data_IF_622588380771
#
_entry.id   IF_622588380771
#
_cell.length_a   1.000
_cell.length_b   1.000
_cell.length_c   1.000
_cell.angle_alpha   90.00
_cell.angle_beta   90.00
_cell.angle_gamma   90.00
#
_symmetry.space_group_name_H-M   'P 1'
#
loop_
_entity.id
_entity.type
_entity.pdbx_description
1 polymer ?
#
# COMPACT_ATOMS: atom_id res chain seq x y z
N UNK A 1 -10.14 32.21 3.06
CA UNK A 1 -10.24 31.61 2.00
C UNK A 1 -9.34 30.54 1.63
N UNK A 2 -8.73 29.71 2.64
CA UNK A 2 -7.48 28.58 2.63
C UNK A 2 -7.22 27.49 3.04
N UNK A 3 -8.78 27.05 3.41
CA UNK A 3 -9.83 26.12 4.16
C UNK A 3 -9.62 25.22 3.27
N UNK A 4 -10.50 25.50 2.34
CA UNK A 4 -11.26 24.96 0.91
C UNK A 4 -10.48 24.01 -0.26
N UNK A 5 -9.16 24.85 -0.54
CA UNK A 5 -8.31 24.39 -1.63
C UNK A 5 -7.58 23.20 -0.83
N UNK A 6 -6.67 23.16 0.70
CA UNK A 6 -5.59 22.47 1.20
C UNK A 6 -6.42 21.25 1.65
N UNK A 7 -7.85 21.19 2.02
CA UNK A 7 -8.82 19.58 1.92
C UNK A 7 -8.80 19.06 0.12
N UNK A 8 -9.40 19.94 -0.79
CA UNK A 8 -9.54 19.47 -2.24
C UNK A 8 -7.88 19.07 -3.04
N UNK A 9 -6.63 19.12 -2.10
CA UNK A 9 -5.35 19.00 -2.54
C UNK A 9 -5.51 17.49 -1.78
N UNK A 10 -5.33 17.33 -0.28
CA UNK A 10 -5.31 15.89 0.40
C UNK A 10 -6.22 14.70 0.04
N UNK A 11 -7.65 15.50 -0.56
CA UNK A 11 -8.40 14.44 -0.93
C UNK A 11 -7.85 13.59 -2.77
N UNK A 12 -7.57 14.59 -3.29
CA UNK A 12 -6.37 14.11 -4.85
C UNK A 12 -6.13 13.47 -4.36
N UNK A 13 -4.45 13.54 -3.50
CA UNK A 13 -3.48 12.49 -2.76
C UNK A 13 -3.92 11.76 -2.57
N UNK A 14 -4.58 11.80 -1.48
CA UNK A 14 -5.42 10.34 -1.01
C UNK A 14 -5.78 9.55 -2.25
N UNK A 15 -6.98 9.87 -2.81
CA UNK A 15 -7.27 9.18 -4.40
C UNK A 15 -6.46 8.34 -4.90
N UNK A 16 -5.35 9.16 -5.53
CA UNK A 16 -4.41 8.83 -5.98
C UNK A 16 -3.51 7.72 -5.53
N UNK A 17 -2.88 8.19 -4.14
CA UNK A 17 -2.08 7.02 -3.13
C UNK A 17 -3.20 5.63 -3.67
N UNK A 18 -4.49 5.83 -2.95
CA UNK A 18 -5.06 4.93 -3.03
C UNK A 18 -5.19 4.07 -4.49
N UNK A 19 -5.14 4.87 -5.58
CA UNK A 19 -5.30 4.27 -7.22
C UNK A 19 -4.10 3.77 -7.45
N UNK A 20 -2.97 4.09 -6.83
CA UNK A 20 -1.75 3.48 -6.80
C UNK A 20 -1.06 2.35 -6.02
N UNK A 21 -1.86 2.40 -5.00
CA UNK A 21 -1.59 1.25 -3.89
C UNK A 21 -2.53 -0.17 -4.42
N UNK A 22 -3.68 0.12 -4.78
CA UNK A 22 -4.77 -0.89 -5.53
C UNK A 22 -4.52 -1.31 -7.14
N UNK A 23 -3.30 -0.70 -7.35
CA UNK A 23 -3.18 -0.84 -9.14
C UNK A 23 -2.43 -2.29 -8.84
N UNK A 24 -2.39 -3.69 -9.63
CA UNK A 24 -1.92 -4.57 -10.34
C UNK A 24 -0.49 -4.17 -11.20
N UNK A 25 -0.88 -3.12 -11.63
CA UNK A 25 0.56 -2.52 -12.44
C UNK A 25 1.90 -1.94 -11.60
N UNK A 26 1.71 -1.79 -10.10
CA UNK A 26 2.66 -1.36 -9.76
C UNK A 26 3.04 -2.07 -8.49
N UNK A 27 4.08 -2.45 -7.68
CA UNK A 27 4.52 -3.29 -6.63
C UNK A 27 4.87 -2.46 -5.73
N UNK A 28 4.21 -2.93 -4.46
CA UNK A 28 4.52 -1.43 -3.18
C UNK A 28 4.59 -2.25 -2.45
N UNK A 29 5.50 -2.25 -1.78
CA UNK A 29 6.21 -3.25 -0.33
C UNK A 29 6.77 -1.86 0.39
N UNK A 30 6.38 -2.04 1.59
CA UNK A 30 6.92 -1.19 2.54
C UNK A 30 7.77 -2.05 3.97
N UNK A 31 8.16 -1.79 4.47
CA UNK A 31 9.08 -2.81 5.68
C UNK A 31 8.66 -2.01 7.34
N UNK A 32 8.57 -2.07 8.20
CA UNK A 32 9.57 -1.51 9.47
C UNK A 32 10.80 -1.55 9.55
N UNK A 33 11.49 -0.74 10.90
CA UNK A 33 13.29 -0.80 10.67
C UNK A 33 13.19 -2.75 11.04
N UNK A 34 12.46 -3.50 11.56
CA UNK A 34 13.16 -4.91 11.79
C UNK A 34 12.63 -5.62 10.37
N UNK A 35 12.37 -4.94 8.94
CA UNK A 35 12.24 -5.95 8.20
C UNK A 35 10.72 -6.41 8.01
N UNK A 36 10.16 -6.39 8.72
CA UNK A 36 8.69 -6.87 8.64
C UNK A 36 7.40 -6.28 7.41
N UNK A 37 6.97 -6.97 6.70
CA UNK A 37 6.02 -6.42 5.92
C UNK A 37 5.27 -6.04 6.32
N UNK A 38 4.62 -4.46 6.11
CA UNK A 38 3.43 -3.41 6.56
C UNK A 38 2.49 -3.24 5.47
N UNK A 39 3.13 -3.09 4.12
CA UNK A 39 2.11 -3.12 2.89
C UNK A 39 2.63 -3.80 2.09
N UNK A 40 1.97 -4.70 1.45
CA UNK A 40 1.63 -5.12 -0.10
C UNK A 40 0.77 -5.23 -1.03
N UNK A 41 0.75 -4.55 -2.13
CA UNK A 41 -0.64 -4.50 -2.85
C UNK A 41 -0.10 -5.65 -3.88
N UNK A 42 -1.60 -5.87 -4.42
CA UNK A 42 -1.94 -6.70 -5.22
C UNK A 42 -0.49 -6.80 -6.50
N UNK A 43 0.03 -5.65 -6.90
CA UNK A 43 0.97 -5.81 -7.69
C UNK A 43 2.46 -6.60 -7.12
N UNK A 44 2.37 -6.48 -6.10
CA UNK A 44 3.64 -7.29 -5.20
C UNK A 44 3.46 -8.68 -4.88
N UNK A 45 2.11 -8.84 -4.55
CA UNK A 45 1.35 -10.82 -4.88
C UNK A 45 2.00 -10.98 -6.23
N UNK A 46 1.36 -10.27 -7.45
CA UNK A 46 1.60 -11.03 -8.68
C UNK A 46 2.83 -10.77 -9.24
N UNK A 47 3.52 -10.09 -8.50
CA UNK A 47 5.14 -10.10 -9.55
C UNK A 47 5.82 -11.52 -8.43
N UNK A 48 5.67 -11.70 -7.11
CA UNK A 48 6.32 -12.65 -6.54
C UNK A 48 5.71 -14.08 -6.27
N UNK A 49 4.55 -13.93 -7.42
CA UNK A 49 3.81 -15.17 -6.98
C UNK A 49 3.05 -15.37 -5.42
N UNK A 50 2.87 -14.48 -5.08
CA UNK A 50 2.16 -15.22 -3.45
C UNK A 50 0.86 -14.47 -3.63
N UNK A 51 -0.15 -15.00 -2.84
CA UNK A 51 -1.50 -14.64 -2.74
C UNK A 51 -1.02 -14.09 -1.15
N UNK A 52 -0.78 -12.90 -0.54
CA UNK A 52 -1.04 -12.24 0.63
C UNK A 52 -2.29 -12.22 0.96
N UNK A 53 -3.44 -13.07 1.73
CA UNK A 53 -4.64 -13.05 2.09
C UNK A 53 -4.33 -11.71 3.86
N UNK A 54 -4.41 -10.63 3.29
CA UNK A 54 -4.42 -9.79 4.64
C UNK A 54 -5.69 -10.29 5.55
N UNK A 55 -4.99 -11.13 6.64
CA UNK A 55 -5.30 -11.37 7.72
C UNK A 55 -4.30 -10.05 8.78
N UNK A 56 -5.68 -9.62 9.79
CA UNK A 56 -4.59 -8.43 10.48
C UNK A 56 -3.63 -8.45 11.43
N UNK A 57 -2.96 -9.92 11.43
CA UNK A 57 -1.88 -10.67 12.29
C UNK A 57 -0.76 -10.85 11.86
N UNK A 58 -0.64 -11.62 10.28
CA UNK A 58 0.22 -12.35 9.84
C UNK A 58 1.89 -11.52 9.37
N UNK A 59 2.38 -11.98 10.71
CA UNK A 59 3.76 -11.28 10.71
C UNK A 59 4.40 -11.90 9.41
N UNK A 60 4.60 -11.60 8.69
CA UNK A 60 5.52 -12.28 7.24
C UNK A 60 7.06 -12.40 7.61
N UNK A 61 7.87 -13.13 8.32
CA UNK A 61 8.94 -13.57 8.43
C UNK A 61 9.37 -14.51 7.29
N UNK A 62 9.80 -13.80 6.47
CA UNK A 62 10.87 -14.53 5.09
C UNK A 62 11.32 -15.89 5.46
N UNK A 63 11.33 -17.30 6.17
CA UNK A 63 12.49 -18.28 6.71
C UNK A 63 13.47 -18.33 5.22
#
# INVERSE_FOLDING_TARGET
>A
MKSKQGNAALLRAGALQSAIFNSEKFSSIATDAKGVIQIFNVGAERMLGYIVSVTPTTHFYPS
#
